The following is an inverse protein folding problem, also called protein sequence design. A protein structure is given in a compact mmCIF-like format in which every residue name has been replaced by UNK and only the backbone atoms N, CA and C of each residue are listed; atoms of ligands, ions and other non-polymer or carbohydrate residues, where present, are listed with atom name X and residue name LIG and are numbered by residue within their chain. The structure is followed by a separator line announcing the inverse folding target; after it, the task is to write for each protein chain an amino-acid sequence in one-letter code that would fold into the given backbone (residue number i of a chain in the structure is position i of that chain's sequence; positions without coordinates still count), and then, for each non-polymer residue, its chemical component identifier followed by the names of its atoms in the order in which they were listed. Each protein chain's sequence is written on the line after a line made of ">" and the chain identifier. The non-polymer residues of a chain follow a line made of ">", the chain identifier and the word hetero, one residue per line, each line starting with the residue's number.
data_IF_392004113440
#
_entry.id   IF_392004113440
#
_cell.length_a   1.000
_cell.length_b   1.000
_cell.length_c   1.000
_cell.angle_alpha   90.00
_cell.angle_beta   90.00
_cell.angle_gamma   90.00
#
_symmetry.space_group_name_H-M   'P 1'
#
loop_
_entity.id
_entity.type
_entity.pdbx_description
1 polymer ?
#
# COMPACT_ATOMS: atom_id res chain seq x y z
N UNK A 1 -23.10 0.77 1.43
CA UNK A 1 -22.27 1.54 2.65
C UNK A 1 -22.76 2.85 2.86
N UNK A 2 -23.09 3.53 3.65
CA UNK A 2 -23.27 5.25 4.29
C UNK A 2 -22.13 5.20 5.22
N UNK A 3 -21.26 6.08 4.98
CA UNK A 3 -20.85 6.63 3.41
C UNK A 3 -20.72 5.40 2.31
N UNK A 4 -20.93 6.14 1.25
CA UNK A 4 -20.41 5.31 -0.05
C UNK A 4 -18.90 5.28 0.04
N UNK A 5 -18.35 3.81 0.02
CA UNK A 5 -16.89 3.10 -0.04
C UNK A 5 -16.74 4.87 -1.13
N UNK A 6 -15.21 5.15 -0.61
CA UNK A 6 -15.02 6.00 -1.59
C UNK A 6 -14.54 5.35 -3.06
N UNK A 7 -15.15 5.39 -4.19
CA UNK A 7 -14.53 5.22 -5.36
C UNK A 7 -13.15 5.84 -6.04
N UNK A 8 -12.41 6.64 -5.23
CA UNK A 8 -11.28 7.19 -6.09
C UNK A 8 -10.28 6.63 -5.44
N UNK A 9 -8.52 6.43 -6.29
CA UNK A 9 -7.76 6.25 -5.62
C UNK A 9 -7.26 7.01 -4.51
N UNK A 10 -7.81 8.38 -4.13
CA UNK A 10 -7.46 9.15 -3.06
C UNK A 10 -7.94 8.71 -1.63
N UNK A 11 -9.30 8.21 -2.14
CA UNK A 11 -10.27 7.89 -0.88
C UNK A 11 -9.68 6.53 -0.44
N UNK A 12 -9.20 5.35 -1.05
CA UNK A 12 -8.12 4.44 -0.98
C UNK A 12 -6.95 4.87 0.05
N UNK A 13 -6.52 5.77 -0.70
CA UNK A 13 -5.30 6.33 0.04
C UNK A 13 -5.40 7.30 1.94
N UNK A 14 -6.15 7.78 1.58
CA UNK A 14 -7.04 8.45 2.87
C UNK A 14 -7.67 7.42 3.65
N UNK A 15 -7.95 6.59 3.11
CA UNK A 15 -8.53 5.31 4.29
C UNK A 15 -7.48 4.77 4.91
N UNK A 16 -6.32 4.38 3.92
CA UNK A 16 -5.24 3.56 4.65
C UNK A 16 -4.73 4.37 5.43
N UNK A 17 -4.27 5.89 5.27
CA UNK A 17 -3.20 6.59 5.49
C UNK A 17 -3.71 6.94 7.17
N UNK A 18 -5.35 6.75 7.52
CA UNK A 18 -5.66 7.29 8.62
C UNK A 18 -6.03 5.81 9.28
N UNK A 19 -5.36 4.77 9.27
CA UNK A 19 -5.53 3.60 9.96
C UNK A 19 -5.10 4.23 11.52
N UNK A 20 -6.05 3.46 12.32
CA UNK A 20 -5.67 3.74 13.77
C UNK A 20 -4.29 2.61 14.14
N UNK A 21 -3.64 3.43 14.65
CA UNK A 21 -2.32 3.10 15.19
C UNK A 21 -1.00 2.67 13.95
N UNK A 22 -1.37 2.89 12.68
CA UNK A 22 -0.63 2.70 11.64
C UNK A 22 0.05 4.11 11.57
N UNK A 23 1.39 4.07 10.89
CA UNK A 23 2.28 5.37 10.66
C UNK A 23 2.31 5.51 8.93
N UNK A 24 1.80 6.43 8.22
CA UNK A 24 1.61 6.39 6.58
C UNK A 24 2.68 7.67 6.50
N UNK A 25 3.72 7.71 5.36
CA UNK A 25 4.25 8.69 4.56
C UNK A 25 3.45 9.63 3.92
N UNK A 26 3.47 11.10 3.79
CA UNK A 26 2.71 11.74 2.63
C UNK A 26 2.73 11.19 1.21
N UNK A 27 1.81 10.69 0.63
CA UNK A 27 1.32 10.32 -0.38
C UNK A 27 2.26 11.03 -1.46
N UNK A 28 3.01 10.21 -2.38
CA UNK A 28 3.27 10.97 -3.93
C UNK A 28 2.68 10.61 -4.70
N UNK A 29 2.38 11.46 -5.59
CA UNK A 29 1.40 11.68 -7.05
C UNK A 29 2.28 10.81 -7.65
N UNK A 30 2.40 9.79 -8.65
CA UNK A 30 2.63 8.75 -9.14
C UNK A 30 2.13 8.58 -10.49
N UNK A 31 3.06 8.47 -12.12
CA UNK A 31 2.33 7.57 -13.16
C UNK A 31 2.87 6.35 -13.66
N UNK A 32 2.45 5.66 -13.98
CA UNK A 32 2.58 4.30 -14.16
C UNK A 32 2.05 3.95 -15.69
N UNK A 33 3.02 3.53 -16.55
CA UNK A 33 2.38 3.19 -18.43
C UNK A 33 0.87 4.39 -18.81
N UNK A 34 0.75 5.40 -18.27
CA UNK A 34 -0.22 6.79 -18.76
C UNK A 34 -1.28 6.65 -17.56
N UNK A 35 -1.35 5.88 -16.51
CA UNK A 35 -2.19 5.29 -15.35
C UNK A 35 -1.63 5.95 -14.29
N UNK A 36 -2.91 7.39 -13.16
CA UNK A 36 -2.25 7.99 -12.54
C UNK A 36 -2.41 7.29 -11.05
N UNK A 37 -1.77 7.87 -10.44
CA UNK A 37 -1.81 6.76 -8.81
C UNK A 37 -1.34 7.45 -7.80
N UNK A 38 -0.88 6.99 -6.24
CA UNK A 38 -0.06 7.31 -5.64
C UNK A 38 0.56 6.52 -4.66
N UNK A 39 2.01 6.63 -4.55
CA UNK A 39 2.78 5.55 -3.87
C UNK A 39 2.99 6.41 -2.70
N UNK A 40 3.37 5.29 -1.33
CA UNK A 40 3.45 5.77 0.33
C UNK A 40 3.84 4.67 0.43
N UNK A 41 4.06 4.63 2.15
CA UNK A 41 4.44 3.69 2.91
C UNK A 41 3.51 4.02 3.94
N UNK A 42 3.23 3.00 4.67
CA UNK A 42 2.23 2.32 5.84
C UNK A 42 3.39 1.29 6.62
N UNK A 43 3.38 1.88 8.14
CA UNK A 43 4.33 0.62 9.11
C UNK A 43 3.32 0.83 10.00
N UNK A 44 3.31 -0.73 10.28
CA UNK A 44 2.38 -1.54 11.69
C UNK A 44 2.66 -0.95 13.05
N UNK A 45 1.74 -1.06 13.73
CA UNK A 45 2.22 -0.38 14.72
C UNK A 45 3.27 -1.42 15.83
N UNK A 46 4.18 -1.30 16.33
CA UNK A 46 5.16 -2.11 17.30
C UNK A 46 4.79 -3.21 18.28
N UNK A 47 3.53 -2.59 18.88
CA UNK A 47 2.70 -3.57 19.98
C UNK A 47 1.48 -4.36 18.99
N UNK A 48 1.72 -6.03 19.29
CA UNK A 48 0.86 -6.79 18.72
C UNK A 48 -0.30 -6.05 18.85
N UNK A 49 -1.32 -5.66 18.69
CA UNK A 49 -2.71 -5.29 18.46
C UNK A 49 -3.28 -7.09 17.67
N UNK A 50 -4.67 -7.13 18.18
CA UNK A 50 -5.41 -8.08 17.99
C UNK A 50 -5.66 -7.86 16.38
N UNK A 51 -5.12 -8.30 15.22
CA UNK A 51 -5.61 -8.47 13.67
C UNK A 51 -4.74 -7.01 12.98
N UNK A 52 -3.44 -6.86 12.72
CA UNK A 52 -2.70 -6.13 12.14
C UNK A 52 -3.23 -6.09 10.85
N UNK A 53 -4.00 -5.32 10.35
CA UNK A 53 -4.84 -5.37 8.44
C UNK A 53 -4.33 -4.07 8.07
N UNK A 54 -4.03 -3.82 6.92
CA UNK A 54 -3.59 -2.57 5.93
C UNK A 54 -4.90 -2.29 4.75
N UNK A 55 -5.41 -3.79 4.21
CA UNK A 55 -6.70 -3.41 3.29
C UNK A 55 -7.11 -4.91 3.00
N UNK A 56 -8.25 -5.05 2.69
CA UNK A 56 -9.17 -6.18 2.34
C UNK A 56 -9.86 -6.10 1.33
N UNK A 57 -10.31 -7.47 0.40
CA UNK A 57 -11.34 -7.91 -0.26
C UNK A 57 -11.80 -8.54 0.04
N UNK A 58 -12.94 -9.17 -0.85
CA UNK A 58 -13.85 -10.00 -0.29
C UNK A 58 -12.98 -11.23 -0.57
N UNK A 59 -12.19 -11.69 -0.98
CA UNK A 59 -11.30 -12.81 -1.09
C UNK A 59 -10.34 -12.87 -0.35
N UNK A 60 -9.59 -11.66 -0.33
CA UNK A 60 -8.10 -11.98 0.21
C UNK A 60 -7.79 -10.30 1.24
N UNK A 61 -7.08 -10.74 2.62
CA UNK A 61 -7.09 -9.79 3.41
C UNK A 61 -5.06 -9.78 3.48
N UNK A 62 -4.52 -8.52 3.71
CA UNK A 62 -3.47 -7.64 4.28
C UNK A 62 -2.91 -8.12 5.27
N UNK A 63 -2.53 -8.88 5.98
CA UNK A 63 -2.49 -8.81 7.27
C UNK A 63 -1.06 -8.83 7.20
N UNK A 64 -0.42 -8.17 8.53
CA UNK A 64 1.04 -7.56 8.70
C UNK A 64 1.26 -7.84 10.01
N UNK A 65 2.78 -8.00 10.12
CA UNK A 65 3.73 -8.01 11.42
C UNK A 65 3.70 -7.16 12.36
N UNK A 66 4.09 -6.96 13.51
CA UNK A 66 4.34 -5.79 14.42
C UNK A 66 5.83 -4.98 13.85
N UNK A 67 5.53 -3.66 13.89
CA UNK A 67 6.43 -3.20 12.99
C UNK A 67 6.90 -2.92 11.06
N UNK A 68 6.02 -4.35 10.79
CA UNK A 68 6.20 -4.33 9.16
C UNK A 68 6.03 -3.40 8.06
N UNK A 69 6.78 -2.98 7.36
CA UNK A 69 6.48 -2.27 6.36
C UNK A 69 6.43 -2.20 5.38
N UNK A 70 5.02 -1.56 4.55
CA UNK A 70 4.42 -1.70 3.62
C UNK A 70 4.42 -0.75 2.56
N UNK A 71 5.52 -0.90 1.26
CA UNK A 71 4.80 -0.03 0.55
C UNK A 71 4.07 -0.09 -0.77
N UNK A 72 3.20 0.91 -0.79
CA UNK A 72 1.94 0.80 -1.38
C UNK A 72 1.82 1.93 -3.05
N UNK A 73 1.53 1.08 -4.24
CA UNK A 73 1.16 1.64 -5.12
C UNK A 73 -0.14 1.68 -5.55
N UNK A 74 -1.25 2.73 -5.27
CA UNK A 74 -2.48 2.58 -5.24
C UNK A 74 -2.54 3.26 -6.86
N UNK A 75 -3.29 2.79 -8.13
CA UNK A 75 -3.36 3.09 -9.70
C UNK A 75 -4.80 3.40 -9.97
N UNK A 76 -5.70 3.89 -10.73
CA UNK A 76 -6.49 4.12 -11.27
C UNK A 76 -6.05 3.46 -12.63
N UNK A 77 -6.82 2.00 -13.06
CA UNK A 77 -6.23 1.80 -14.75
C UNK A 77 -7.83 1.56 -15.38
N UNK A 78 -8.28 2.32 -16.11
CA UNK A 78 -9.57 2.62 -16.74
C UNK A 78 -10.50 2.13 -15.98
N UNK A 79 -11.01 2.86 -14.39
CA UNK A 79 -11.54 2.97 -13.53
C UNK A 79 -11.68 1.61 -12.50
N UNK A 80 -10.41 0.69 -12.69
CA UNK A 80 -10.53 -0.28 -11.61
C UNK A 80 -8.86 0.01 -11.08
N UNK A 81 -9.17 -0.09 -9.35
CA UNK A 81 -8.13 0.50 -8.55
C UNK A 81 -6.94 -0.92 -8.42
N UNK A 82 -5.93 -0.40 -8.60
CA UNK A 82 -4.92 -1.84 -8.76
C UNK A 82 -4.04 -1.24 -7.49
N UNK A 83 -4.15 -2.18 -5.99
CA UNK A 83 -3.18 -1.87 -5.29
C UNK A 83 -1.82 -2.86 -5.64
N UNK A 84 -0.58 -2.32 -5.59
CA UNK A 84 0.51 -3.18 -5.48
C UNK A 84 1.29 -2.82 -3.92
N UNK A 85 1.48 -3.71 -3.60
CA UNK A 85 2.34 -3.92 -2.12
C UNK A 85 3.47 -4.50 -2.18
N UNK A 86 4.68 -4.00 -2.03
CA UNK A 86 5.89 -4.45 -1.71
C UNK A 86 5.91 -4.43 -0.08
N UNK A 87 6.25 -5.43 1.07
CA UNK A 87 6.21 -5.39 1.88
C UNK A 87 7.92 -6.16 2.74
N UNK A 88 8.48 -5.23 3.83
CA UNK A 88 9.29 -5.59 4.56
C UNK A 88 9.62 -5.78 5.93
N UNK A 89 10.52 -6.33 6.68
CA UNK A 89 10.30 -5.74 8.17
C UNK A 89 11.58 -5.31 8.31
N UNK A 90 11.76 -3.80 9.08
CA UNK A 90 12.67 -3.02 9.04
C UNK A 90 13.97 -3.49 9.95
N UNK A 91 13.88 -5.02 10.80
CA UNK A 91 14.85 -5.39 11.68
C UNK A 91 15.77 -6.52 10.84
N UNK A 92 14.95 -6.63 9.46
CA UNK A 92 15.66 -8.03 8.84
C UNK A 92 15.74 -7.84 7.44
N UNK A 93 15.28 -6.92 7.12
CA UNK A 93 15.85 -6.37 5.39
C UNK A 93 16.76 -5.79 5.66
N UNK A 94 17.72 -6.22 4.54
CA UNK A 94 19.14 -5.58 4.30
C UNK A 94 19.04 -4.38 3.14
N UNK A 95 19.30 -3.71 2.75
CA UNK A 95 19.82 -2.43 1.71
C UNK A 95 19.74 -3.21 0.55
N UNK A 96 20.42 -4.59 0.18
CA UNK A 96 20.29 -5.35 -0.90
C UNK A 96 18.63 -5.83 -0.98
N UNK A 97 18.38 -6.02 -0.35
CA UNK A 97 16.49 -6.49 0.15
C UNK A 97 15.39 -4.99 -0.28
N UNK A 98 16.08 -3.74 0.37
CA UNK A 98 15.33 -2.73 0.08
C UNK A 98 15.37 -2.39 -1.63
N UNK A 99 17.12 -2.02 -2.12
CA UNK A 99 17.25 -2.07 -3.58
C UNK A 99 16.10 -3.29 -4.23
N UNK A 100 15.93 -4.66 -3.81
CA UNK A 100 15.31 -5.47 -4.65
C UNK A 100 14.06 -5.20 -4.81
N UNK A 101 13.34 -4.71 -3.56
CA UNK A 101 12.34 -4.77 -3.30
C UNK A 101 11.83 -3.30 -4.45
N UNK A 102 12.11 -2.23 -4.20
CA UNK A 102 12.58 -1.11 -5.22
C UNK A 102 12.66 -1.04 -6.76
N UNK A 103 13.32 -2.17 -7.30
CA UNK A 103 13.04 -2.73 -8.66
C UNK A 103 11.88 -3.43 -9.01
N UNK A 104 11.75 -4.59 -8.10
CA UNK A 104 10.37 -4.95 -8.28
C UNK A 104 8.98 -4.21 -8.69
N UNK A 105 9.51 -3.17 -7.80
CA UNK A 105 8.06 -2.12 -7.59
C UNK A 105 8.62 -1.47 -9.06
N UNK A 106 9.78 -0.90 -10.08
CA UNK A 106 9.62 0.34 -11.22
C UNK A 106 9.41 -0.92 -11.84
N UNK A 107 9.35 -2.09 -11.95
CA UNK A 107 9.53 -3.40 -13.02
C UNK A 107 8.18 -2.80 -13.60
N UNK A 108 6.98 -2.66 -12.49
CA UNK A 108 5.72 -2.78 -12.63
C UNK A 108 4.85 -2.46 -14.37
N UNK A 109 4.92 -2.96 -15.00
CA UNK A 109 4.26 -2.83 -16.10
C UNK A 109 2.76 -2.97 -16.26
N UNK A 110 2.00 -1.85 -16.60
CA UNK A 110 0.09 -2.22 -17.12
C UNK A 110 -0.01 -2.37 -18.68
N UNK A 111 -0.43 -3.39 -19.23
CA UNK A 111 -0.70 -3.33 -20.38
C UNK A 111 -2.05 -3.20 -20.93
N UNK A 112 -2.54 -2.60 -21.95
CA UNK A 112 -4.05 -2.05 -22.07
C UNK A 112 -4.95 -3.60 -22.47
#
# INVERSE_FOLDING_TARGET
>A
MDPPVGPSVDDLVTAISNLAGFEATTPLDVTVDGFSGKQFTVTAPASPGCDLRVWATASRTNSVGPSEVNLLRILDVDGTRILVSGAYHPLTATEADLTALQQVMASVHIAP
#
